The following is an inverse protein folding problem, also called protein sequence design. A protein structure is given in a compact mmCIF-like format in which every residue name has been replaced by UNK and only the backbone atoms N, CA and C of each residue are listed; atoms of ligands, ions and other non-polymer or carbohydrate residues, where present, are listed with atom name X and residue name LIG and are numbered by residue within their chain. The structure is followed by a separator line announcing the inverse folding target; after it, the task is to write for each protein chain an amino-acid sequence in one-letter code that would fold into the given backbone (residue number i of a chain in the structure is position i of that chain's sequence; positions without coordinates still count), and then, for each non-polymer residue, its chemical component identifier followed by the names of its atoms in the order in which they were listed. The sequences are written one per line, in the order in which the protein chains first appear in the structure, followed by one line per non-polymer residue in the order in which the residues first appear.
data_IF_490395219194
#
_entry.id   IF_490395219194
#
_cell.length_a   1.000
_cell.length_b   1.000
_cell.length_c   1.000
_cell.angle_alpha   90.00
_cell.angle_beta   90.00
_cell.angle_gamma   90.00
#
_symmetry.space_group_name_H-M   'P 1'
#
loop_
_entity.id
_entity.type
_entity.pdbx_description
1 polymer ?
#
# COMPACT_ATOMS: atom_id res chain seq x y z
N UNK A 1 23.62 32.38 -4.89
CA UNK A 1 23.73 31.05 -5.53
C UNK A 1 23.55 29.83 -5.05
N UNK A 2 23.52 28.77 -5.77
CA UNK A 2 23.19 27.83 -4.54
C UNK A 2 21.27 27.02 -3.41
N UNK A 3 20.44 27.88 -4.67
CA UNK A 3 18.73 27.33 -4.22
C UNK A 3 18.70 25.70 -5.00
N UNK A 4 18.56 25.00 -4.28
CA UNK A 4 18.14 23.38 -4.47
C UNK A 4 16.45 23.86 -4.93
N UNK A 5 16.07 23.21 -6.29
CA UNK A 5 14.24 23.72 -6.77
C UNK A 5 14.12 21.89 -6.25
N UNK A 6 13.34 21.89 -5.44
CA UNK A 6 12.40 20.82 -5.52
C UNK A 6 11.00 20.56 -6.05
N UNK A 7 10.52 19.51 -6.93
CA UNK A 7 9.69 19.40 -8.13
C UNK A 7 9.15 18.23 -8.07
N UNK A 8 7.71 18.50 -7.58
CA UNK A 8 7.00 17.16 -7.73
C UNK A 8 6.39 16.68 -9.25
N UNK A 9 6.08 15.40 -9.75
CA UNK A 9 5.57 15.56 -10.85
C UNK A 9 6.42 15.90 -12.05
N UNK A 10 7.83 15.95 -11.46
CA UNK A 10 8.83 16.39 -12.71
C UNK A 10 9.28 15.79 -14.26
N UNK A 11 8.09 14.55 -14.51
CA UNK A 11 8.27 14.30 -15.89
C UNK A 11 6.73 14.49 -16.30
N UNK A 12 5.91 15.27 -15.94
CA UNK A 12 5.00 16.31 -16.42
C UNK A 12 6.12 17.34 -17.09
N UNK A 13 6.94 18.04 -16.80
CA UNK A 13 7.13 19.12 -16.98
C UNK A 13 8.36 18.88 -17.90
N UNK A 14 9.53 17.81 -17.99
CA UNK A 14 10.75 17.61 -18.05
C UNK A 14 10.42 17.47 -20.45
N UNK A 15 9.00 17.25 -20.67
CA UNK A 15 8.88 17.75 -21.99
C UNK A 15 9.06 19.01 -22.40
N UNK A 16 8.57 19.85 -21.80
CA UNK A 16 8.39 21.59 -22.32
C UNK A 16 9.88 21.74 -21.41
N UNK A 17 10.25 21.58 -20.30
CA UNK A 17 11.79 21.96 -19.98
C UNK A 17 13.17 22.02 -20.99
N UNK A 18 13.10 20.59 -21.89
CA UNK A 18 13.74 20.30 -22.63
C UNK A 18 15.32 20.29 -21.65
N UNK A 19 15.71 20.01 -20.74
CA UNK A 19 16.73 19.39 -19.73
C UNK A 19 16.10 18.63 -18.51
N UNK A 20 17.05 17.71 -17.91
CA UNK A 20 16.75 16.59 -17.17
C UNK A 20 17.00 16.72 -16.19
N UNK A 21 16.81 16.36 -14.75
CA UNK A 21 17.16 16.73 -13.36
C UNK A 21 18.40 16.31 -12.83
N UNK A 22 19.02 17.11 -12.00
CA UNK A 22 20.32 16.76 -11.57
C UNK A 22 20.44 15.52 -10.81
N UNK A 23 19.18 15.16 -10.30
CA UNK A 23 18.50 14.05 -9.58
C UNK A 23 17.20 13.83 -8.97
N UNK A 24 16.53 12.41 -9.76
CA UNK A 24 15.40 11.76 -9.77
C UNK A 24 15.13 11.30 -8.96
N UNK A 25 14.05 11.27 -7.74
CA UNK A 25 13.71 10.79 -6.69
C UNK A 25 12.04 9.68 -7.30
N UNK A 26 12.03 8.67 -7.46
CA UNK A 26 10.64 7.92 -7.29
C UNK A 26 10.56 7.56 -6.42
N UNK A 27 9.43 7.70 -6.15
CA UNK A 27 8.75 7.21 -4.58
C UNK A 27 7.06 5.99 -4.99
N UNK A 28 7.69 4.64 -4.85
CA UNK A 28 6.51 3.55 -4.71
C UNK A 28 6.38 3.08 -3.99
N UNK A 29 6.27 1.85 -3.61
CA UNK A 29 6.83 0.58 -3.07
C UNK A 29 8.52 0.74 -2.81
N UNK A 30 8.88 0.98 -3.42
CA UNK A 30 10.27 1.19 -3.50
C UNK A 30 11.26 2.62 -3.35
N UNK A 31 11.98 3.07 -3.13
CA UNK A 31 12.35 4.56 -3.47
C UNK A 31 13.79 4.82 -4.82
N UNK A 32 13.18 4.74 -5.64
CA UNK A 32 14.46 4.92 -6.71
C UNK A 32 15.07 6.37 -6.18
N UNK A 33 16.72 6.17 -6.09
CA UNK A 33 17.49 7.09 -6.15
C UNK A 33 18.40 7.70 -7.51
N UNK A 34 17.77 8.05 -8.55
CA UNK A 34 18.68 7.97 -10.00
C UNK A 34 19.86 9.61 -10.43
N UNK A 35 20.79 9.47 -10.79
CA UNK A 35 21.06 10.31 -11.53
C UNK A 35 21.41 10.59 -13.08
N UNK A 36 20.17 10.82 -13.67
CA UNK A 36 20.19 11.21 -15.33
C UNK A 36 21.54 10.99 -15.69
N UNK A 37 21.72 10.64 -17.21
CA UNK A 37 22.98 10.96 -18.19
C UNK A 37 22.37 11.20 -19.18
N UNK A 38 23.24 11.11 -20.07
CA UNK A 38 22.78 11.52 -21.64
C UNK A 38 21.82 9.91 -22.03
N UNK A 39 22.36 9.00 -21.38
CA UNK A 39 21.75 7.56 -21.61
C UNK A 39 20.51 7.26 -20.61
N UNK A 40 19.83 8.43 -19.98
CA UNK A 40 18.86 8.73 -19.37
C UNK A 40 19.28 7.78 -17.57
N UNK A 41 18.15 7.79 -16.44
CA UNK A 41 16.86 7.26 -17.08
C UNK A 41 15.82 8.43 -17.48
N UNK A 42 15.31 8.54 -18.33
CA UNK A 42 14.05 9.23 -18.27
C UNK A 42 13.47 9.42 -16.83
N UNK A 43 12.84 10.95 -17.23
CA UNK A 43 11.62 10.96 -15.74
C UNK A 43 10.95 9.96 -15.82
N UNK A 44 9.87 9.75 -17.15
CA UNK A 44 9.15 9.06 -17.50
C UNK A 44 9.13 8.13 -17.15
N UNK A 45 10.35 6.88 -17.31
CA UNK A 45 10.41 5.98 -17.19
C UNK A 45 10.49 5.50 -15.67
N UNK A 46 11.15 6.41 -15.04
CA UNK A 46 10.87 6.21 -13.47
C UNK A 46 10.00 6.11 -12.66
N UNK A 47 8.80 7.25 -13.25
CA UNK A 47 7.17 7.15 -12.99
C UNK A 47 6.78 6.04 -13.54
N UNK A 48 6.76 5.53 -14.60
CA UNK A 48 5.98 4.08 -14.77
C UNK A 48 6.65 3.19 -13.52
N UNK A 49 8.10 3.02 -13.35
CA UNK A 49 8.52 1.52 -12.67
C UNK A 49 7.50 2.03 -11.13
N UNK A 50 7.86 3.31 -10.59
CA UNK A 50 7.00 3.52 -9.15
C UNK A 50 5.27 3.70 -9.64
N UNK A 51 4.89 4.37 -10.50
CA UNK A 51 3.45 4.41 -10.77
C UNK A 51 2.82 2.60 -10.86
N UNK A 52 3.14 1.62 -11.67
CA UNK A 52 2.95 0.06 -11.16
C UNK A 52 2.67 0.06 -9.94
N UNK A 53 3.43 -0.23 -8.85
CA UNK A 53 2.65 -0.71 -7.83
C UNK A 53 1.81 0.45 -7.10
N UNK A 54 1.43 1.66 -7.53
CA UNK A 54 0.24 2.76 -7.11
C UNK A 54 -1.12 1.86 -6.94
N UNK A 55 -1.46 0.94 -7.55
CA UNK A 55 -2.76 0.09 -8.07
C UNK A 55 -2.76 -1.03 -6.37
N UNK A 56 -1.62 -1.65 -6.02
CA UNK A 56 -1.55 -2.68 -5.36
C UNK A 56 -1.78 -1.66 -4.03
N UNK A 57 -0.89 -0.68 -3.55
CA UNK A 57 -1.07 0.33 -2.31
C UNK A 57 -2.35 0.63 -2.08
N UNK A 58 -3.30 0.86 -3.54
CA UNK A 58 -4.38 1.78 -2.96
C UNK A 58 -5.67 0.32 -2.55
N UNK A 59 -5.46 -0.85 -3.28
CA UNK A 59 -6.30 -1.97 -2.63
C UNK A 59 -5.41 -2.57 -0.93
N UNK A 60 -4.53 -2.00 -0.98
CA UNK A 60 -4.40 -2.81 0.84
C UNK A 60 -4.42 -1.77 1.87
N UNK A 61 -4.66 -0.31 1.74
CA UNK A 61 -4.83 0.56 2.25
C UNK A 61 -6.49 0.44 2.07
N UNK A 62 -7.54 0.42 1.63
CA UNK A 62 -8.87 0.09 1.29
C UNK A 62 -9.33 -1.38 2.25
N UNK A 63 -8.43 -2.11 1.78
CA UNK A 63 -8.45 -3.10 2.59
C UNK A 63 -7.94 -3.58 4.30
N UNK A 64 -7.25 -2.33 3.98
CA UNK A 64 -6.88 -2.17 5.93
C UNK A 64 -7.89 -1.24 6.24
N UNK A 65 -8.34 -0.34 5.89
CA UNK A 65 -9.45 0.20 6.32
C UNK A 65 -11.17 -0.58 6.52
N UNK A 66 -11.02 -1.48 5.66
CA UNK A 66 -12.60 -2.69 5.93
C UNK A 66 -11.80 -3.59 6.87
N UNK A 67 -10.66 -3.88 7.42
CA UNK A 67 -10.28 -4.76 8.35
C UNK A 67 -10.33 -3.81 9.95
N UNK A 68 -10.12 -2.55 10.09
CA UNK A 68 -10.39 -2.01 11.00
C UNK A 68 -11.86 -1.45 11.15
N UNK A 69 -12.85 -1.57 10.34
CA UNK A 69 -13.74 -1.09 10.33
C UNK A 69 -14.69 -2.82 10.89
N UNK A 70 -13.99 -4.12 10.59
CA UNK A 70 -14.17 -5.28 10.69
C UNK A 70 -13.85 -5.12 12.57
N UNK A 71 -12.47 -5.31 12.67
CA UNK A 71 -12.67 -5.21 14.11
C UNK A 71 -13.24 -4.56 15.08
N UNK A 72 -13.54 -2.87 14.91
CA UNK A 72 -14.50 -2.10 15.54
C UNK A 72 -15.85 -3.07 15.32
N UNK A 73 -16.41 -2.77 14.30
CA UNK A 73 -17.66 -3.36 14.91
C UNK A 73 -18.10 -4.78 15.46
N UNK A 74 -17.11 -5.49 14.80
CA UNK A 74 -17.59 -7.36 15.39
C UNK A 74 -16.80 -7.17 16.06
N UNK A 75 -15.56 -6.67 16.68
CA UNK A 75 -14.45 -7.19 17.81
C UNK A 75 -14.33 -5.97 18.95
N UNK A 76 -15.32 -4.95 18.97
CA UNK A 76 -14.38 -3.81 19.64
C UNK A 76 -13.73 -3.38 19.80
N UNK A 77 -12.82 -3.45 18.77
CA UNK A 77 -11.22 -2.98 18.85
C UNK A 77 -10.99 -1.75 17.94
N UNK A 78 -11.07 -0.78 18.50
CA UNK A 78 -11.01 0.67 17.99
C UNK A 78 -9.63 1.01 18.27
N UNK A 79 -9.45 1.88 17.08
CA UNK A 79 -8.04 2.48 16.52
C UNK A 79 -7.35 2.82 17.50
N UNK A 80 -7.60 3.44 18.80
CA UNK A 80 -6.76 3.57 20.41
C UNK A 80 -5.63 2.28 20.00
N UNK A 81 -6.01 0.79 20.00
CA UNK A 81 -5.65 0.11 20.70
C UNK A 81 -4.13 -0.20 19.22
N UNK A 82 -4.31 0.39 18.26
CA UNK A 82 -2.93 -0.36 17.52
C UNK A 82 -2.44 1.28 16.45
N UNK A 83 -1.35 0.98 15.72
CA UNK A 83 -1.08 1.98 14.85
C UNK A 83 -1.10 1.35 13.33
N UNK A 84 -1.09 1.87 12.43
CA UNK A 84 -0.94 1.10 10.79
C UNK A 84 0.50 1.61 10.53
N UNK A 85 0.80 0.83 9.46
CA UNK A 85 2.07 0.34 9.23
C UNK A 85 2.07 -0.15 7.73
N UNK A 86 3.31 -0.14 6.85
CA UNK A 86 2.74 -0.56 5.34
C UNK A 86 3.70 -1.93 5.49
N UNK A 87 3.31 -2.58 4.65
CA UNK A 87 4.00 -3.53 4.37
C UNK A 87 3.78 -3.69 2.48
N UNK A 88 4.81 -4.17 1.36
CA UNK A 88 4.87 -4.47 0.56
C UNK A 88 3.59 -5.20 -0.16
N UNK A 89 2.84 -4.66 -1.00
CA UNK A 89 1.14 -5.02 -1.03
C UNK A 89 0.51 -5.48 -0.15
N UNK A 90 0.29 -4.68 0.63
CA UNK A 90 0.05 -5.22 2.26
C UNK A 90 -0.27 -4.42 2.82
N UNK A 91 -0.58 -4.57 4.04
CA UNK A 91 -0.79 -3.80 5.54
C UNK A 91 -0.31 -4.41 6.68
N UNK A 92 -0.04 -3.63 7.75
CA UNK A 92 0.11 -3.70 9.12
C UNK A 92 -0.35 -3.04 10.01
N UNK A 93 -0.95 -3.54 11.23
CA UNK A 93 -1.98 -2.80 12.29
C UNK A 93 -0.73 -3.84 13.57
N UNK A 94 -0.04 -2.97 14.35
CA UNK A 94 0.60 -3.02 15.42
C UNK A 94 -0.06 -2.75 16.65
N UNK A 95 -0.21 -3.79 17.41
CA UNK A 95 -0.88 -3.87 18.83
C UNK A 95 0.07 -4.18 19.40
N UNK A 96 0.12 -2.92 20.93
CA UNK A 96 1.24 -3.10 22.26
C UNK A 96 0.70 -4.13 22.90
N UNK A 97 -0.47 -4.60 23.22
CA UNK A 97 -1.06 -5.96 23.27
C UNK A 97 -1.64 -6.81 22.79
N UNK A 98 -1.62 -8.39 22.11
CA UNK A 98 -1.93 -8.70 21.51
C UNK A 98 -3.28 -8.92 21.66
N UNK A 99 -4.18 -8.62 21.03
CA UNK A 99 -5.60 -9.06 21.17
C UNK A 99 -5.67 -10.72 20.70
N UNK A 100 -7.33 -11.02 21.63
CA UNK A 100 -7.46 -12.33 21.52
C UNK A 100 -8.33 -12.70 20.84
N UNK A 101 -8.19 -12.95 19.30
CA UNK A 101 -8.76 -12.39 17.93
C UNK A 101 -8.23 -13.84 16.79
N UNK A 102 -9.72 -14.54 16.72
CA UNK A 102 -9.22 -15.70 15.71
C UNK A 102 -9.44 -15.60 14.33
N UNK A 103 -7.79 -15.52 13.69
CA UNK A 103 -7.56 -14.71 12.44
C UNK A 103 -8.17 -15.62 11.25
N UNK A 104 -8.52 -16.68 11.39
CA UNK A 104 -8.95 -17.13 10.05
C UNK A 104 -10.82 -16.59 9.99
N UNK A 105 -11.03 -16.02 11.12
CA UNK A 105 -12.59 -15.73 11.23
C UNK A 105 -12.39 -14.42 10.98
N UNK A 106 -11.49 -13.85 11.46
CA UNK A 106 -11.40 -12.51 10.98
C UNK A 106 -10.86 -12.25 9.51
N UNK A 107 -10.60 -13.14 8.73
CA UNK A 107 -9.77 -13.06 7.36
C UNK A 107 -11.14 -13.20 6.61
N UNK A 108 -12.06 -14.26 7.19
CA UNK A 108 -13.52 -14.73 6.76
C UNK A 108 -14.01 -13.51 6.54
N UNK A 109 -14.27 -12.45 7.95
CA UNK A 109 -15.08 -11.64 7.90
C UNK A 109 -14.79 -10.43 7.24
N UNK A 110 -13.90 -10.19 6.82
CA UNK A 110 -13.30 -9.19 5.77
C UNK A 110 -13.07 -9.44 4.10
N UNK A 111 -13.14 -10.31 4.24
CA UNK A 111 -13.39 -11.13 2.64
C UNK A 111 -15.46 -11.07 2.59
N UNK A 112 -15.82 -11.29 3.90
CA UNK A 112 -17.45 -10.99 3.31
C UNK A 112 -17.82 -9.55 3.03
N UNK A 113 -17.09 -8.80 3.71
CA UNK A 113 -17.52 -7.27 3.63
C UNK A 113 -17.06 -6.64 2.32
N UNK A 114 -15.40 -7.33 1.94
CA UNK A 114 -14.93 -7.04 0.51
C UNK A 114 -15.60 -6.94 -0.74
N UNK A 115 -16.50 -8.93 -0.27
CA UNK A 115 -17.89 -9.41 -1.12
C UNK A 115 -18.55 -8.72 -1.59
N UNK A 116 -19.16 -7.73 -0.44
CA UNK A 116 -20.82 -6.63 -0.99
C UNK A 116 -19.98 -5.35 -1.43
N UNK A 117 -19.40 -5.28 -2.48
CA UNK A 117 -19.21 -4.06 -3.50
C UNK A 117 -19.33 -3.02 -2.92
N UNK A 118 -18.21 -2.43 -2.01
CA UNK A 118 -19.10 -1.12 -1.41
C UNK A 118 -18.18 -0.13 -2.11
N UNK A 119 -18.87 0.94 -2.45
CA UNK A 119 -18.35 2.27 -2.92
C UNK A 119 -17.46 2.75 -2.04
N UNK A 120 -16.51 3.50 -2.29
CA UNK A 120 -15.23 4.08 -1.65
C UNK A 120 -15.16 5.44 -2.05
N UNK A 121 -15.09 6.44 -1.60
CA UNK A 121 -15.31 7.76 -1.66
C UNK A 121 -14.98 8.78 -1.11
N UNK A 122 -14.10 9.80 -1.54
CA UNK A 122 -13.46 11.29 -0.71
C UNK A 122 -14.87 11.33 -0.06
N UNK A 123 -14.39 12.10 1.34
CA UNK A 123 -15.69 12.61 2.26
C UNK A 123 -14.69 14.08 2.11
N UNK A 124 -13.87 14.12 3.39
CA UNK A 124 -13.14 15.15 3.62
C UNK A 124 -11.36 14.73 4.08
N UNK A 125 -10.30 15.57 4.46
CA UNK A 125 -9.45 15.36 4.19
C UNK A 125 -8.54 14.13 5.73
N UNK A 126 -9.48 13.58 6.88
CA UNK A 126 -9.78 12.76 7.55
C UNK A 126 -10.56 11.64 7.71
N UNK A 127 -11.39 11.82 6.49
CA UNK A 127 -12.49 10.92 6.20
C UNK A 127 -12.49 10.14 4.77
N UNK A 128 -13.56 9.08 4.86
CA UNK A 128 -13.50 8.91 3.59
C UNK A 128 -15.27 8.19 3.80
N UNK A 129 -16.11 7.29 2.59
CA UNK A 129 -16.70 6.89 2.85
C UNK A 129 -16.96 5.75 2.03
N UNK A 130 -16.75 4.90 3.08
CA UNK A 130 -17.01 3.57 2.82
C UNK A 130 -18.57 2.56 2.65
N UNK A 131 -18.82 2.89 2.09
CA UNK A 131 -20.41 2.24 1.42
C UNK A 131 -21.44 3.01 2.08
N UNK A 132 -22.10 2.93 3.35
CA UNK A 132 -23.06 4.23 3.45
C UNK A 132 -21.90 4.75 4.84
N UNK A 133 -21.33 4.14 5.25
CA UNK A 133 -20.36 4.21 6.55
C UNK A 133 -19.60 5.92 6.47
N UNK A 134 -19.41 6.50 6.62
CA UNK A 134 -17.73 8.04 7.17
C UNK A 134 -17.17 7.57 8.08
N UNK A 135 -16.12 7.08 7.37
CA UNK A 135 -15.13 6.28 8.34
C UNK A 135 -13.50 7.51 8.78
N UNK A 136 -12.86 7.24 9.39
CA UNK A 136 -11.28 8.46 9.74
C UNK A 136 -10.56 7.66 8.71
N UNK A 137 -9.94 8.28 8.12
CA UNK A 137 -8.68 7.89 7.32
C UNK A 137 -7.81 9.11 6.99
N UNK A 138 -6.48 8.96 7.28
CA UNK A 138 -5.38 9.51 6.92
C UNK A 138 -4.83 9.99 5.76
N UNK A 139 -5.42 8.60 5.02
CA UNK A 139 -4.67 8.76 3.05
C UNK A 139 -6.11 8.76 2.41
N UNK A 140 -7.19 9.11 3.04
CA UNK A 140 -8.52 9.84 2.21
C UNK A 140 -8.19 9.83 0.66
N UNK A 141 -7.47 10.55 -0.02
CA UNK A 141 -7.66 10.46 -1.04
C UNK A 141 -6.86 8.67 -2.05
N UNK A 142 -6.40 8.51 -1.32
CA UNK A 142 -5.20 7.02 -1.47
C UNK A 142 -6.27 5.46 -1.12
N UNK A 143 -7.63 5.40 -2.59
CA UNK A 143 -8.35 4.28 -2.44
C UNK A 143 -7.89 3.93 -3.61
N UNK A 144 -9.00 2.57 -4.30
CA UNK A 144 -9.97 2.29 -4.93
C UNK A 144 -11.11 2.70 -4.87
N UNK A 145 -12.25 2.55 -6.06
CA UNK A 145 -13.43 3.32 -6.01
C UNK A 145 -14.14 1.89 -5.43
N UNK A 146 -14.15 1.32 -5.20
CA UNK A 146 -14.45 -0.13 -5.17
C UNK A 146 -14.21 -1.44 -4.10
N UNK A 147 -14.65 -1.89 -3.06
CA UNK A 147 -14.12 -3.28 -2.48
C UNK A 147 -13.64 -4.02 -3.43
N UNK A 148 -14.78 -4.61 -4.95
CA UNK A 148 -14.69 -5.30 -5.77
C UNK A 148 -13.00 -5.10 -6.46
N UNK A 149 -12.59 -4.33 -6.45
CA UNK A 149 -11.20 -3.79 -7.17
C UNK A 149 -10.01 -4.49 -6.44
N UNK A 150 -10.68 -5.10 -4.97
CA UNK A 150 -9.40 -6.30 -4.07
C UNK A 150 -9.27 -7.42 -4.53
N UNK A 151 -8.27 -7.81 -4.87
CA UNK A 151 -8.28 -9.16 -4.99
C UNK A 151 -6.95 -9.85 -4.28
N UNK A 152 -7.12 -11.16 -4.49
CA UNK A 152 -5.95 -11.95 -3.69
C UNK A 152 -5.94 -11.57 -2.19
N UNK A 153 -6.76 -11.17 -1.22
CA UNK A 153 -6.75 -10.46 0.30
C UNK A 153 -6.50 -12.08 0.91
N UNK A 154 -5.59 -11.56 1.82
CA UNK A 154 -5.19 -12.95 3.40
C UNK A 154 -4.77 -12.11 3.89
N UNK A 155 -4.85 -12.88 4.89
CA UNK A 155 -4.30 -12.22 6.71
C UNK A 155 -3.30 -13.51 6.72
N UNK A 156 -1.96 -12.71 7.44
CA UNK A 156 -0.90 -13.78 7.63
C UNK A 156 -1.50 -14.58 9.03
N UNK A 157 -1.48 -16.11 8.93
CA UNK A 157 -2.04 -16.49 10.35
C UNK A 157 -1.67 -16.54 11.80
N UNK A 158 -0.53 -15.75 11.79
CA UNK A 158 -0.19 -15.65 13.41
C UNK A 158 0.26 -13.74 13.14
N UNK A 159 -0.22 -13.74 14.45
CA UNK A 159 0.86 -12.26 14.62
C UNK A 159 1.76 -12.54 14.91
N UNK A 160 2.72 -11.60 14.04
CA UNK A 160 4.16 -11.36 14.16
C UNK A 160 4.94 -10.47 15.29
N UNK A 161 5.61 -10.69 15.81
CA UNK A 161 6.34 -9.77 16.80
C UNK A 161 7.47 -8.95 16.35
N UNK A 162 6.90 -7.76 16.48
CA UNK A 162 8.11 -6.86 16.28
C UNK A 162 8.90 -6.16 17.41
N UNK A 163 9.89 -7.19 17.58
CA UNK A 163 11.09 -6.64 18.58
C UNK A 163 11.41 -4.97 18.92
N UNK A 164 11.50 -4.44 17.66
CA UNK A 164 11.91 -3.19 17.77
C UNK A 164 10.62 -2.29 18.76
N UNK A 165 9.78 -2.36 17.72
CA UNK A 165 8.11 -1.65 18.47
C UNK A 165 7.21 -2.25 19.92
N UNK A 166 8.04 -3.14 20.10
CA UNK A 166 7.10 -3.96 21.13
C UNK A 166 6.04 -4.32 21.28
N UNK A 167 6.16 -4.96 19.62
CA UNK A 167 4.46 -4.79 19.23
C UNK A 167 3.99 -6.86 18.37
N UNK A 168 3.00 -6.48 18.64
CA UNK A 168 1.97 -7.71 17.53
C UNK A 168 1.43 -7.16 16.52
N UNK A 169 2.02 -7.75 15.73
CA UNK A 169 2.03 -7.31 14.27
C UNK A 169 0.67 -8.21 13.48
N UNK A 170 -1.04 -7.77 13.67
CA UNK A 170 -1.34 -8.09 12.33
C UNK A 170 -0.89 -8.17 10.96
N UNK A 171 -0.86 -9.10 9.81
CA UNK A 171 -0.37 -8.69 8.86
C UNK A 171 -1.80 -8.98 7.51
N UNK A 172 -2.13 -7.90 6.53
CA UNK A 172 -2.90 -8.13 5.96
C UNK A 172 -2.20 -7.99 4.43
N UNK A 173 -2.92 -8.87 3.59
CA UNK A 173 -1.61 -9.15 2.42
C UNK A 173 -2.74 -8.91 0.93
N UNK A 174 -2.38 -8.46 0.20
CA UNK A 174 -2.73 -8.10 -1.08
C UNK A 174 -1.88 -8.71 -2.45
N UNK A 175 -2.02 -10.16 -2.11
CA UNK A 175 -1.40 -11.39 -3.01
C UNK A 175 -1.20 -12.61 -2.95
N UNK A 176 -0.81 -13.14 -3.41
CA UNK A 176 -0.94 -14.79 -3.66
C UNK A 176 0.41 -15.51 -2.65
N UNK A 177 1.09 -14.70 -2.42
CA UNK A 177 2.56 -15.10 -1.85
C UNK A 177 2.71 -15.45 -0.41
N UNK A 178 2.15 -15.61 0.77
CA UNK A 178 1.93 -15.98 1.53
C UNK A 178 2.89 -16.61 2.76
N UNK A 179 3.64 -17.54 1.89
CA UNK A 179 4.28 -18.81 3.00
C UNK A 179 6.04 -17.70 3.49
N UNK A 180 6.18 -16.96 3.19
CA UNK A 180 7.64 -16.69 3.93
C UNK A 180 7.52 -14.74 3.99
N UNK A 181 7.02 -14.55 5.44
CA UNK A 181 7.05 -13.25 5.79
C UNK A 181 8.14 -12.53 6.05
N UNK A 182 9.48 -13.01 6.55
CA UNK A 182 10.70 -12.82 7.18
C UNK A 182 11.49 -12.25 6.15
N UNK A 183 11.47 -12.62 4.96
CA UNK A 183 12.00 -12.23 3.79
C UNK A 183 11.56 -11.64 2.83
N UNK A 184 10.36 -11.80 2.80
CA UNK A 184 9.05 -11.03 1.51
C UNK A 184 9.37 -9.91 1.10
N UNK A 185 9.97 -8.83 1.21
CA UNK A 185 10.48 -7.70 0.83
C UNK A 185 12.10 -8.33 -0.02
N UNK A 186 12.53 -8.94 0.24
CA UNK A 186 14.15 -9.08 -0.48
C UNK A 186 13.52 -9.99 -1.79
N UNK A 187 12.65 -11.21 -1.53
CA UNK A 187 12.25 -12.18 -2.79
C UNK A 187 11.31 -11.18 -3.15
N UNK A 188 10.41 -10.50 -3.17
CA UNK A 188 9.93 -9.12 -4.10
C UNK A 188 10.74 -8.73 -5.02
N UNK A 189 12.01 -8.27 -4.69
CA UNK A 189 12.75 -7.60 -5.28
C UNK A 189 13.81 -8.25 -6.10
N UNK A 190 13.80 -9.55 -5.75
CA UNK A 190 14.53 -10.56 -6.56
C UNK A 190 13.82 -11.10 -7.57
N UNK A 191 12.70 -11.42 -7.77
CA UNK A 191 11.74 -12.10 -8.67
C UNK A 191 10.73 -11.50 -9.58
N UNK A 192 11.21 -10.15 -9.06
CA UNK A 192 10.31 -8.51 -9.85
C UNK A 192 10.95 -8.88 -11.79
N UNK A 193 10.01 -9.54 -12.38
CA UNK A 193 10.07 -9.19 -14.05
C UNK A 193 10.25 -7.85 -14.18
N UNK A 194 11.03 -7.65 -14.67
CA UNK A 194 11.56 -5.95 -15.58
C UNK A 194 10.21 -6.64 -16.67
N UNK A 195 9.46 -4.91 -16.69
CA UNK A 195 8.03 -5.37 -17.55
C UNK A 195 9.45 -4.55 -18.93
N UNK A 196 9.18 -5.80 -20.06
CA UNK A 196 10.25 -6.08 -21.06
C UNK A 196 9.76 -7.33 -21.43
N UNK A 197 9.68 -8.40 -20.59
CA UNK A 197 9.55 -9.83 -21.29
C UNK A 197 7.85 -9.64 -21.65
N UNK A 198 7.26 -9.02 -22.22
CA UNK A 198 6.02 -9.50 -23.54
C UNK A 198 7.40 -10.17 -24.51
N UNK A 199 7.14 -11.65 -24.26
CA UNK A 199 7.79 -12.22 -25.52
C UNK A 199 6.35 -12.47 -26.24
N UNK A 200 6.63 -11.69 -27.58
CA UNK A 200 5.94 -12.06 -28.95
C UNK A 200 5.90 -13.24 -29.33
N UNK A 201 5.12 -14.12 -29.42
CA UNK A 201 5.41 -15.67 -29.94
C UNK A 201 5.58 -14.84 -31.95
#
# INVERSE_FOLDING_TARGET
HRRRVIVEHFNLLYPALGRNADIILGIGEEIIVSRPSVFGPLPESIYQIVHTSLKFRKMAHTAEDVTMQTLEDEYGIAENRYFSSDVRNGFVLKFKEKPEINLDELEQRVKERLARHLEVSYFDEGHIRLGDKVIPCDGSRFHVRNTSEITDFSLARHFIFDAKTNTHCLVGLIDKYTENLDNRNTQYFLTRKCSGDNNEQ
#
